data_IF_383751609108
#
_entry.id   IF_383751609108
#
_cell.length_a   1.000
_cell.length_b   1.000
_cell.length_c   1.000
_cell.angle_alpha   90.00
_cell.angle_beta   90.00
_cell.angle_gamma   90.00
#
_symmetry.space_group_name_H-M   'P 1'
#
loop_
_entity.id
_entity.type
_entity.pdbx_description
1 polymer ?
#
# COMPACT_ATOMS: atom_id res chain seq x y z
N UNK A 1 43.69 -0.68 -0.18
CA UNK A 1 43.24 -1.11 1.11
C UNK A 1 42.01 -0.69 1.17
N UNK A 2 41.01 -1.33 0.56
CA UNK A 2 39.69 -1.60 0.40
C UNK A 2 38.91 -1.57 1.29
N UNK A 3 37.88 -0.04 1.29
CA UNK A 3 36.81 -0.50 2.39
C UNK A 3 35.77 -0.31 1.81
N UNK A 4 35.00 -1.90 0.78
CA UNK A 4 33.66 -1.99 0.90
C UNK A 4 32.74 -1.93 2.09
N UNK A 5 31.90 -1.39 1.36
CA UNK A 5 30.76 -1.23 2.64
C UNK A 5 29.97 -2.35 2.86
N UNK A 6 29.35 -3.16 4.27
CA UNK A 6 29.07 -4.32 4.53
C UNK A 6 27.74 -4.72 3.84
N UNK A 7 27.85 -5.59 3.89
CA UNK A 7 26.19 -6.44 3.36
C UNK A 7 25.08 -5.28 4.29
N UNK A 8 24.25 -4.79 3.32
CA UNK A 8 23.01 -4.55 4.58
C UNK A 8 22.47 -5.67 5.34
N UNK A 9 21.77 -5.34 6.21
CA UNK A 9 21.42 -6.48 7.30
C UNK A 9 20.12 -6.71 6.41
N UNK A 10 20.21 -7.83 5.73
CA UNK A 10 19.29 -8.85 5.96
C UNK A 10 18.51 -9.51 6.81
N UNK A 11 17.05 -8.76 6.67
CA UNK A 11 16.49 -9.32 8.10
C UNK A 11 16.45 -10.99 8.23
N UNK A 12 16.63 -11.67 9.58
CA UNK A 12 16.53 -13.14 9.44
C UNK A 12 15.31 -13.27 8.93
N UNK A 13 15.02 -14.13 7.95
CA UNK A 13 13.79 -14.86 7.73
C UNK A 13 13.12 -15.91 8.98
N UNK A 14 13.74 -16.05 9.70
CA UNK A 14 13.28 -17.08 10.68
C UNK A 14 12.78 -17.06 12.02
N UNK A 15 12.13 -15.59 12.21
CA UNK A 15 11.34 -15.10 13.59
C UNK A 15 10.12 -16.06 13.31
N UNK A 16 9.19 -16.61 13.72
CA UNK A 16 8.08 -17.56 13.42
C UNK A 16 6.73 -16.70 13.03
N UNK A 17 6.47 -16.15 12.23
CA UNK A 17 4.90 -15.83 12.23
C UNK A 17 4.30 -15.79 13.42
N UNK A 18 3.39 -15.61 14.32
CA UNK A 18 2.38 -15.98 14.84
C UNK A 18 1.00 -15.82 14.42
N UNK A 19 0.54 -17.13 14.01
CA UNK A 19 -0.93 -17.56 13.24
C UNK A 19 -2.07 -16.54 14.42
N UNK A 20 -2.59 -15.99 13.69
CA UNK A 20 -3.80 -15.01 14.76
C UNK A 20 -5.18 -15.13 14.27
N UNK A 21 -6.34 -14.96 14.54
CA UNK A 21 -7.61 -15.11 14.12
C UNK A 21 -7.97 -13.34 14.52
N UNK A 22 -7.28 -12.81 14.43
CA UNK A 22 -7.62 -11.03 14.71
C UNK A 22 -6.23 -10.71 15.41
N UNK A 23 -5.90 -9.15 15.63
CA UNK A 23 -5.11 -8.07 15.86
C UNK A 23 -5.45 -7.26 16.38
N UNK A 24 -6.49 -7.26 16.81
CA UNK A 24 -7.61 -6.39 18.09
C UNK A 24 -7.73 -5.30 17.32
N UNK A 25 -6.51 -4.05 17.66
CA UNK A 25 -7.78 -2.85 17.13
C UNK A 25 -6.73 -2.28 15.32
N UNK A 26 -6.09 -3.33 15.18
CA UNK A 26 -6.13 -3.20 13.64
C UNK A 26 -6.43 -3.99 12.95
N UNK A 27 -7.48 -4.39 13.00
CA UNK A 27 -8.40 -5.23 12.45
C UNK A 27 -9.25 -4.88 11.73
N UNK A 28 -10.05 -2.86 11.65
CA UNK A 28 -10.60 -2.10 11.10
C UNK A 28 -9.33 -1.84 9.85
N UNK A 29 -8.23 -1.79 9.73
CA UNK A 29 -7.46 -1.60 8.78
C UNK A 29 -6.90 -2.77 7.68
N UNK A 30 -6.78 -3.68 8.47
CA UNK A 30 -6.75 -5.06 7.80
C UNK A 30 -7.99 -5.58 6.87
N UNK A 31 -9.27 -4.79 7.54
CA UNK A 31 -10.78 -5.08 6.93
C UNK A 31 -10.50 -3.87 5.28
N UNK A 32 -10.17 -2.47 5.99
CA UNK A 32 -9.90 -1.67 5.07
C UNK A 32 -8.94 -2.11 3.52
N UNK A 33 -8.37 -2.36 3.99
CA UNK A 33 -6.77 -2.85 3.33
C UNK A 33 -7.40 -4.01 2.24
N UNK A 34 -8.04 -4.65 2.66
CA UNK A 34 -8.29 -6.10 1.94
C UNK A 34 -9.61 -5.47 1.23
N UNK A 35 -10.42 -5.13 1.70
CA UNK A 35 -11.69 -4.50 0.89
C UNK A 35 -11.26 -3.70 -0.16
N UNK A 36 -10.34 -2.64 0.25
CA UNK A 36 -9.56 -1.94 -0.65
C UNK A 36 -8.81 -2.87 -2.31
N UNK A 37 -8.68 -3.56 -1.76
CA UNK A 37 -7.32 -4.55 -2.60
C UNK A 37 -8.32 -5.31 -3.53
N UNK A 38 -9.38 -5.57 -3.13
CA UNK A 38 -10.66 -6.54 -3.71
C UNK A 38 -11.05 -5.32 -4.94
N UNK A 39 -11.17 -4.07 -4.70
CA UNK A 39 -12.34 -3.12 -5.34
C UNK A 39 -11.65 -2.43 -6.33
N UNK A 40 -9.71 -2.35 -5.87
CA UNK A 40 -9.58 -1.79 -6.55
C UNK A 40 -8.20 -2.45 -7.58
N UNK A 41 -8.59 -4.32 -7.76
CA UNK A 41 -7.50 -4.69 -8.57
C UNK A 41 -6.32 -4.77 -7.70
N UNK A 42 -5.73 -4.06 -7.18
CA UNK A 42 -4.55 -3.81 -6.82
C UNK A 42 -3.98 -5.63 -6.05
N UNK A 43 -2.55 -5.86 -6.13
CA UNK A 43 -1.81 -6.92 -6.02
C UNK A 43 -1.03 -6.65 -4.38
N UNK A 44 -0.88 -5.69 -3.83
CA UNK A 44 -0.27 -5.20 -2.42
C UNK A 44 -1.05 -3.62 -1.69
N UNK A 45 -1.53 -4.02 -1.30
CA UNK A 45 -1.74 -2.60 -0.69
C UNK A 45 -0.97 -2.91 1.23
N UNK A 46 -0.43 -2.10 1.48
CA UNK A 46 0.56 -1.86 2.91
C UNK A 46 0.27 -0.45 3.34
N UNK A 47 -0.18 -0.74 4.73
CA UNK A 47 0.03 0.92 5.46
C UNK A 47 0.68 0.64 6.73
N UNK A 48 1.35 2.05 6.54
CA UNK A 48 2.30 1.85 8.08
C UNK A 48 1.86 2.96 8.79
N UNK A 49 1.25 2.28 10.12
CA UNK A 49 0.70 3.22 10.80
C UNK A 49 2.11 4.06 12.12
N UNK A 50 2.08 4.68 12.22
CA UNK A 50 2.74 5.73 13.41
C UNK A 50 2.44 5.76 14.90
N UNK A 51 1.14 5.27 15.11
CA UNK A 51 1.01 4.96 16.47
C UNK A 51 -0.27 3.59 16.51
N UNK A 52 0.37 2.35 16.38
CA UNK A 52 -0.72 1.21 16.68
C UNK A 52 -1.07 0.87 17.56
N UNK A 53 -1.19 -0.94 18.06
CA UNK A 53 -1.98 -1.57 19.08
C UNK A 53 -0.67 -1.37 20.35
N UNK A 54 -0.99 -0.41 21.07
CA UNK A 54 -0.45 0.03 22.45
C UNK A 54 0.86 1.39 22.29
N UNK A 55 0.24 2.23 21.41
CA UNK A 55 1.28 3.52 21.03
C UNK A 55 2.30 3.41 20.05
N UNK A 56 2.69 2.25 19.80
CA UNK A 56 4.12 1.97 18.81
C UNK A 56 3.31 1.60 17.78
N UNK A 57 4.63 1.73 16.22
CA UNK A 57 4.58 1.99 15.35
C UNK A 57 4.12 0.58 14.50
N UNK A 58 3.04 0.48 13.71
CA UNK A 58 2.44 -0.96 13.39
C UNK A 58 2.41 -0.85 11.83
N UNK A 59 3.18 -2.15 11.37
CA UNK A 59 2.93 -2.01 9.73
C UNK A 59 1.54 -3.08 9.33
N UNK A 60 0.56 -3.18 8.34
CA UNK A 60 -0.41 -4.28 7.53
C UNK A 60 0.26 -4.05 6.75
N UNK A 61 0.12 -5.14 5.90
CA UNK A 61 0.78 -5.89 4.63
C UNK A 61 -0.21 -7.11 3.88
N UNK A 62 -1.32 -6.43 2.87
CA UNK A 62 -2.68 -7.47 2.73
C UNK A 62 -2.19 -7.62 1.04
N UNK A 63 -1.12 -9.34 0.62
CA UNK A 63 -0.78 -9.41 -0.69
C UNK A 63 -2.19 -10.41 -1.09
N UNK A 64 -2.56 -9.66 -2.54
CA UNK A 64 -3.63 -10.71 -3.26
C UNK A 64 -3.45 -12.17 -2.97
N UNK A 65 -4.37 -12.69 -2.44
CA UNK A 65 -4.25 -14.28 -2.15
C UNK A 65 -2.97 -14.93 -1.14
N UNK A 66 -2.46 -14.13 -0.33
CA UNK A 66 -1.38 -14.03 0.42
C UNK A 66 -1.74 -14.12 1.51
N UNK A 67 -1.70 -14.53 2.83
CA UNK A 67 -1.39 -14.37 4.71
C UNK A 67 -1.60 -12.79 4.53
N UNK A 68 -2.13 -12.47 4.93
CA UNK A 68 -2.37 -10.92 5.90
C UNK A 68 -0.73 -11.09 6.94
N UNK A 69 -0.08 -9.75 6.80
CA UNK A 69 1.10 -9.61 7.59
C UNK A 69 0.68 -8.59 8.31
N UNK A 70 0.85 -8.58 9.97
CA UNK A 70 1.22 -7.55 10.83
C UNK A 70 2.10 -7.55 11.39
N UNK A 71 2.83 -6.31 11.67
CA UNK A 71 3.93 -6.29 12.27
C UNK A 71 3.90 -5.05 13.23
N UNK A 72 4.13 -5.57 14.73
CA UNK A 72 3.74 -4.41 15.68
C UNK A 72 5.20 -4.75 16.52
N UNK A 73 6.02 -3.84 17.31
CA UNK A 73 6.86 -3.86 18.25
C UNK A 73 7.97 -5.13 17.91
N UNK A 74 8.24 -5.00 16.05
CA UNK A 74 9.03 -6.11 15.99
C UNK A 74 8.47 -7.82 15.28
N UNK A 75 7.72 -8.08 16.08
CA UNK A 75 6.64 -9.24 16.12
C UNK A 75 5.93 -9.38 14.96
N UNK A 76 5.52 -10.20 14.41
CA UNK A 76 4.50 -10.20 13.06
C UNK A 76 3.95 -11.44 13.01
N UNK A 77 2.89 -11.06 12.84
CA UNK A 77 1.39 -12.09 12.80
C UNK A 77 0.90 -12.23 11.44
N UNK A 78 0.36 -13.52 11.24
CA UNK A 78 -0.13 -13.36 10.60
C UNK A 78 -2.13 -14.02 10.58
N UNK A 79 -2.46 -13.69 9.84
CA UNK A 79 -3.88 -13.85 9.53
C UNK A 79 -4.40 -14.51 8.25
N UNK A 80 -5.48 -15.42 8.21
CA UNK A 80 -5.26 -16.29 6.70
C UNK A 80 -6.50 -15.52 5.84
N UNK A 81 -6.33 -15.13 4.33
CA UNK A 81 -6.70 -13.70 4.00
C UNK A 81 -8.02 -13.83 3.53
N UNK A 82 -8.63 -14.54 4.10
CA UNK A 82 -10.12 -14.77 4.10
C UNK A 82 -11.05 -14.85 5.53
N UNK A 83 -10.12 -14.59 6.30
CA UNK A 83 -10.99 -14.66 7.82
C UNK A 83 -12.22 -13.41 7.83
N UNK A 84 -12.59 -13.82 8.58
CA UNK A 84 -14.39 -12.61 9.21
C UNK A 84 -13.55 -12.37 10.59
N UNK A 85 -13.60 -10.86 10.63
CA UNK A 85 -13.45 -10.22 11.23
C UNK A 85 -14.18 -9.21 11.71
N UNK A 86 -14.54 -9.48 13.04
CA UNK A 86 -15.59 -8.57 14.22
C UNK A 86 -15.50 -7.18 13.92
N UNK A 87 -15.73 -6.79 13.12
CA UNK A 87 -15.57 -5.09 12.41
C UNK A 87 -16.87 -4.41 11.97
N UNK A 88 -16.91 -3.27 11.60
CA UNK A 88 -17.94 -2.92 10.77
C UNK A 88 -17.35 -2.76 9.45
N UNK A 89 -18.44 -3.27 8.63
CA UNK A 89 -18.21 -2.73 7.28
C UNK A 89 -17.19 -1.03 7.00
N UNK A 90 -15.97 -1.72 6.20
CA UNK A 90 -14.95 -0.44 6.18
C UNK A 90 -15.29 0.93 4.90
N UNK A 91 -15.73 1.71 5.15
CA UNK A 91 -15.63 2.96 4.02
C UNK A 91 -14.53 2.63 3.53
N UNK A 92 -14.61 2.54 2.24
CA UNK A 92 -13.54 2.37 1.17
C UNK A 92 -13.53 3.58 0.50
N UNK A 93 -12.55 4.45 -0.07
CA UNK A 93 -12.61 5.25 -0.87
C UNK A 93 -12.94 4.57 -2.61
N UNK A 94 -13.64 5.80 -3.05
CA UNK A 94 -14.10 5.08 -4.48
C UNK A 94 -12.71 5.18 -5.43
N UNK A 95 -12.98 4.05 -5.72
CA UNK A 95 -11.99 3.04 -6.73
C UNK A 95 -12.67 2.23 -7.83
N UNK A 96 -12.02 1.76 -8.78
CA UNK A 96 -12.33 0.69 -9.54
C UNK A 96 -11.41 0.33 -10.26
N UNK A 97 -11.65 -1.12 -10.69
CA UNK A 97 -10.61 -1.47 -11.01
C UNK A 97 -10.25 -1.35 -12.91
N UNK A 98 -9.10 -0.96 -13.09
CA UNK A 98 -8.68 -0.13 -14.84
C UNK A 98 -8.11 -1.04 -15.30
N UNK A 99 -8.03 -1.15 -16.70
CA UNK A 99 -7.28 -2.21 -17.37
C UNK A 99 -5.39 -1.59 -17.01
N UNK A 100 -4.96 -3.00 -17.29
CA UNK A 100 -3.40 -2.54 -16.78
C UNK A 100 -2.43 -1.15 -17.57
N UNK A 101 -1.90 -0.40 -16.99
CA UNK A 101 -0.99 0.62 -17.75
C UNK A 101 0.14 -0.27 -18.63
N UNK A 102 0.23 0.72 -19.63
CA UNK A 102 1.74 0.30 -20.33
C UNK A 102 2.47 1.30 -19.71
N UNK A 103 3.45 0.80 -19.07
CA UNK A 103 4.61 1.41 -18.96
C UNK A 103 6.31 0.91 -19.42
N UNK A 104 6.53 2.33 -19.92
CA UNK A 104 8.27 1.96 -20.34
C UNK A 104 9.43 2.89 -19.04
N UNK A 105 9.89 1.83 -18.70
CA UNK A 105 10.57 2.22 -17.81
C UNK A 105 11.74 3.06 -17.91
N UNK A 106 12.06 2.89 -19.31
CA UNK A 106 13.54 3.44 -19.40
C UNK A 106 13.29 5.80 -19.90
N UNK A 107 11.68 5.32 -19.99
CA UNK A 107 11.52 6.74 -20.41
C UNK A 107 11.07 7.44 -18.78
N UNK A 108 10.51 6.61 -17.97
CA UNK A 108 9.40 6.87 -17.18
C UNK A 108 7.23 7.36 -17.22
N UNK A 109 7.49 6.68 -18.45
CA UNK A 109 6.30 7.25 -19.44
C UNK A 109 5.12 6.09 -19.17
N UNK A 110 3.84 6.59 -18.42
CA UNK A 110 2.54 5.98 -18.52
C UNK A 110 1.91 5.96 -19.80
N UNK A 111 1.50 5.30 -19.95
CA UNK A 111 0.55 5.11 -21.00
C UNK A 111 -0.98 4.46 -20.20
N UNK A 112 -2.12 5.43 -19.96
CA UNK A 112 -2.96 5.05 -19.13
C UNK A 112 -4.39 5.27 -19.95
N UNK A 113 -5.70 5.32 -19.53
CA UNK A 113 -6.61 5.73 -19.84
C UNK A 113 -6.56 7.21 -19.22
N UNK A 114 -7.23 8.19 -19.87
CA UNK A 114 -7.54 9.85 -19.33
C UNK A 114 -7.73 9.67 -17.98
N UNK A 115 -6.75 10.23 -16.49
CA UNK A 115 -7.49 10.25 -15.29
C UNK A 115 -6.91 9.31 -14.46
N UNK A 116 -6.07 7.90 -15.62
CA UNK A 116 -6.51 6.96 -15.04
C UNK A 116 -5.22 6.63 -13.73
N UNK A 117 -4.04 7.19 -14.01
CA UNK A 117 -2.88 7.32 -12.90
C UNK A 117 -3.56 8.05 -11.17
N UNK A 118 -4.04 9.41 -11.82
CA UNK A 118 -5.12 10.31 -10.87
C UNK A 118 -6.20 9.41 -10.20
N UNK A 119 -6.63 8.23 -10.41
CA UNK A 119 -8.10 7.55 -10.47
C UNK A 119 -7.37 6.96 -9.21
N UNK A 120 -6.39 6.23 -9.19
CA UNK A 120 -5.83 5.45 -8.73
C UNK A 120 -4.57 6.16 -7.33
N UNK A 121 -4.76 7.72 -7.72
CA UNK A 121 -3.53 8.36 -6.32
C UNK A 121 -4.88 8.95 -5.70
N UNK A 122 -5.83 9.32 -6.38
CA UNK A 122 -7.32 9.60 -5.46
C UNK A 122 -7.81 8.79 -4.07
N UNK A 123 -7.89 7.55 -4.85
CA UNK A 123 -8.02 6.22 -3.75
C UNK A 123 -7.16 6.19 -2.72
N UNK A 124 -5.68 6.23 -2.96
CA UNK A 124 -4.63 6.12 -2.00
C UNK A 124 -4.89 6.96 -1.19
N UNK A 125 -4.74 8.07 -1.06
CA UNK A 125 -4.78 9.51 -0.48
C UNK A 125 -6.08 9.41 0.32
N UNK A 126 -7.28 8.42 -0.63
CA UNK A 126 -8.41 8.59 0.35
C UNK A 126 -7.78 7.22 1.65
N UNK A 127 -7.37 6.22 1.40
CA UNK A 127 -7.62 5.48 2.09
C UNK A 127 -6.24 6.02 3.17
N UNK A 128 -5.32 6.98 3.27
CA UNK A 128 -4.38 7.66 4.32
C UNK A 128 -5.35 8.02 5.51
N UNK A 129 -6.77 9.27 4.34
CA UNK A 129 -7.34 9.96 5.13
C UNK A 129 -8.14 9.27 6.30
N UNK A 130 -8.44 7.82 5.76
CA UNK A 130 -9.35 7.04 6.87
C UNK A 130 -8.85 6.16 7.85
N UNK A 131 -6.74 6.35 7.58
CA UNK A 131 -6.29 5.47 8.81
C UNK A 131 -5.89 6.36 9.34
N UNK A 132 -5.11 7.56 8.96
CA UNK A 132 -5.10 8.79 9.97
C UNK A 132 -3.97 9.70 8.91
N UNK A 133 -3.69 11.00 9.34
CA UNK A 133 -3.09 12.07 8.91
C UNK A 133 -1.39 11.72 8.94
N UNK A 134 -0.80 11.04 9.83
CA UNK A 134 0.39 10.73 10.22
C UNK A 134 0.91 9.36 9.28
N UNK A 135 0.17 8.50 8.82
CA UNK A 135 -0.08 7.42 8.59
C UNK A 135 0.43 7.73 6.87
N UNK A 136 1.46 5.93 6.21
CA UNK A 136 1.05 6.14 4.95
C UNK A 136 0.91 4.85 4.49
N UNK A 137 0.11 5.13 3.14
CA UNK A 137 -0.40 3.98 2.55
C UNK A 137 0.51 3.36 1.10
N UNK A 138 0.71 2.63 0.68
CA UNK A 138 1.33 1.76 -0.39
C UNK A 138 0.33 1.37 -0.85
N UNK A 139 0.40 1.39 -2.20
CA UNK A 139 -0.91 0.47 -3.20
C UNK A 139 0.10 -0.06 -4.34
N UNK A 140 -0.07 -1.26 -4.52
CA UNK A 140 0.59 -1.61 -6.08
C UNK A 140 -0.11 -2.55 -6.76
N UNK A 141 -0.06 -1.86 -8.14
CA UNK A 141 -0.88 -2.64 -9.52
C UNK A 141 -0.36 -3.18 -10.39
N UNK A 142 -0.39 -4.80 -10.49
CA UNK A 142 0.32 -5.02 -12.74
C UNK A 142 0.06 -4.14 -13.41
N UNK A 143 1.03 -4.01 -14.18
CA UNK A 143 1.21 -3.27 -15.57
C UNK A 143 0.58 -3.84 -16.86
N UNK A 144 1.09 -4.11 -18.11
CA UNK A 144 1.75 -4.63 -19.00
C UNK A 144 2.67 -5.55 -18.51
N UNK A 145 3.69 -4.86 -17.87
CA UNK A 145 4.96 -5.59 -17.90
C UNK A 145 5.04 -5.94 -16.55
N UNK A 146 5.30 -7.41 -16.18
CA UNK A 146 5.02 -7.83 -14.63
C UNK A 146 6.74 -7.64 -14.08
N UNK A 147 7.60 -7.41 -14.59
CA UNK A 147 8.80 -6.93 -13.76
C UNK A 147 8.54 -4.95 -13.44
N UNK A 148 7.35 -4.66 -14.26
CA UNK A 148 7.41 -3.20 -13.60
C UNK A 148 5.96 -2.96 -13.13
N UNK A 149 5.77 -3.47 -11.98
CA UNK A 149 4.74 -3.27 -11.40
C UNK A 149 4.66 -1.36 -11.19
N UNK A 150 3.40 -1.34 -11.42
CA UNK A 150 3.15 0.52 -10.79
C UNK A 150 2.44 0.80 -9.04
N UNK A 151 3.16 1.47 -8.55
CA UNK A 151 3.19 1.12 -6.73
C UNK A 151 2.71 3.45 -6.85
N UNK A 152 2.14 3.02 -6.31
CA UNK A 152 1.44 4.80 -5.65
C UNK A 152 1.81 4.64 -3.81
N UNK A 153 2.60 5.86 -3.56
CA UNK A 153 2.35 5.95 -2.07
C UNK A 153 2.14 7.43 -1.46
N UNK A 154 1.25 7.76 -0.47
CA UNK A 154 0.63 8.04 0.04
C UNK A 154 0.79 8.43 1.54
N UNK A 155 1.30 9.56 2.13
CA UNK A 155 1.13 10.25 3.48
C UNK A 155 0.69 11.47 3.87
N UNK A 156 -0.26 11.15 4.71
CA UNK A 156 -0.95 12.96 5.11
C UNK A 156 -1.21 13.59 3.83
N UNK A 157 -0.57 14.51 3.99
CA UNK A 157 0.16 15.75 2.95
C UNK A 157 1.09 15.89 2.27
N UNK A 158 1.67 14.91 2.40
CA UNK A 158 3.45 14.86 1.92
C UNK A 158 2.82 14.38 0.45
N UNK A 159 4.17 14.66 0.07
CA UNK A 159 4.01 14.75 -1.85
C UNK A 159 3.72 13.39 -2.31
N UNK A 160 2.56 13.06 -2.93
CA UNK A 160 2.24 11.67 -3.20
C UNK A 160 3.68 11.10 -4.28
N UNK A 161 4.26 9.90 -4.34
CA UNK A 161 5.06 9.49 -5.00
C UNK A 161 4.73 8.13 -5.93
N UNK A 162 4.63 8.22 -7.16
CA UNK A 162 4.70 7.38 -7.67
C UNK A 162 5.62 6.29 -7.97
N UNK A 163 5.87 4.50 -8.06
CA UNK A 163 6.97 3.95 -7.87
C UNK A 163 7.01 2.96 -9.37
N UNK A 164 8.07 2.93 -10.10
CA UNK A 164 7.76 1.96 -11.09
C UNK A 164 8.38 0.80 -11.23
N UNK A 165 8.12 -0.10 -11.12
CA UNK A 165 9.25 -1.39 -10.79
C UNK A 165 10.01 -1.08 -8.73
N UNK A 166 11.05 -1.54 -9.07
CA UNK A 166 11.52 -1.39 -7.84
C UNK A 166 12.23 -0.54 -7.37
N UNK A 167 12.39 0.68 -8.13
CA UNK A 167 13.74 1.50 -8.14
C UNK A 167 13.06 2.92 -8.40
N UNK A 168 12.55 3.34 -9.68
CA UNK A 168 12.27 4.61 -10.37
C UNK A 168 11.36 5.24 -9.67
N UNK A 169 11.62 6.03 -9.01
CA UNK A 169 10.38 7.47 -7.84
C UNK A 169 10.02 8.23 -8.71
N UNK A 170 9.07 8.99 -9.14
CA UNK A 170 8.43 10.02 -8.73
C UNK A 170 7.56 10.81 -8.48
N UNK A 171 8.34 12.02 -7.64
CA UNK A 171 7.86 12.36 -6.74
C UNK A 171 7.08 13.43 -7.36
N UNK A 172 5.50 13.38 -7.09
CA UNK A 172 4.05 14.63 -7.67
C UNK A 172 4.32 15.70 -7.22
N UNK A 173 4.32 16.74 -7.85
CA UNK A 173 3.51 18.06 -7.44
C UNK A 173 2.87 18.37 -6.23
N UNK A 174 3.32 18.91 -5.46
CA UNK A 174 2.11 19.35 -3.89
C UNK A 174 0.58 19.39 -5.02
N UNK A 175 -0.41 18.95 -4.06
CA UNK A 175 -1.96 18.80 -4.66
C UNK A 175 -1.93 18.31 -6.12
N UNK A 176 -1.32 17.83 -6.44
CA UNK A 176 -1.54 16.83 -7.11
C UNK A 176 -2.16 15.47 -6.69
N UNK A 177 -2.90 14.34 -7.04
CA UNK A 177 -3.39 14.73 -8.29
C UNK A 177 -4.80 16.38 -8.07
N UNK A 178 -4.73 16.69 -9.24
CA UNK A 178 -5.82 17.49 -8.85
C UNK A 178 -7.19 17.56 -8.35
N UNK A 179 -7.99 18.37 -7.41
CA UNK A 179 -9.29 17.96 -7.01
C UNK A 179 -9.95 17.61 -8.24
N UNK A 180 -10.94 16.79 -8.35
CA UNK A 180 -11.56 16.22 -8.87
C UNK A 180 -12.67 17.46 -9.53
N UNK A 181 -12.52 18.13 -10.78
CA UNK A 181 -13.36 19.29 -10.88
C UNK A 181 -14.88 19.06 -10.94
N UNK A 182 -15.61 19.03 -9.94
CA UNK A 182 -17.14 18.98 -9.78
C UNK A 182 -17.72 19.37 -10.65
N UNK A 183 -18.35 17.94 -11.28
CA UNK A 183 -19.02 17.79 -12.13
C UNK A 183 -20.61 17.92 -11.50
#
# INVERSE_FOLDING_TARGET
MDDAPGPDPQRDDDEPAVLVASVGPLDPVVALLREFLHRSGAIRAIALMEHGVGEGPALVDVGQLLPIEVVVDEQVFQLPHAIELDVPEPDVPEVRQLPPFEVNRETGEIAAMIGGVEHYAEAVIGLTRRIGPRDAVIATWRTNDPDTPISISARGNDPLVITLGEDDEYEMEPGWPPPAAGI
#
